data_IF_713012718818
#
_entry.id   IF_713012718818
#
_cell.length_a   1.000
_cell.length_b   1.000
_cell.length_c   1.000
_cell.angle_alpha   90.00
_cell.angle_beta   90.00
_cell.angle_gamma   90.00
#
_symmetry.space_group_name_H-M   'P 1'
#
loop_
_entity.id
_entity.type
_entity.pdbx_description
1 polymer ?
#
# COMPACT_ATOMS: atom_id res chain seq x y z
N UNK A 1 -45.26 -23.94 -58.50
CA UNK A 1 -44.21 -23.45 -57.81
C UNK A 1 -44.51 -22.38 -56.94
N UNK A 2 -45.42 -21.90 -56.89
CA UNK A 2 -45.73 -20.46 -56.17
C UNK A 2 -45.77 -21.08 -54.09
N UNK A 3 -46.55 -21.70 -53.97
CA UNK A 3 -46.69 -22.22 -52.94
C UNK A 3 -45.30 -22.58 -52.19
N UNK A 4 -44.40 -23.62 -52.76
CA UNK A 4 -43.09 -23.90 -52.05
C UNK A 4 -42.30 -22.61 -51.65
N UNK A 5 -42.34 -21.79 -52.89
CA UNK A 5 -41.53 -20.50 -52.43
C UNK A 5 -42.00 -19.67 -51.25
N UNK A 6 -43.23 -19.36 -51.39
CA UNK A 6 -43.94 -18.83 -49.81
C UNK A 6 -43.23 -19.52 -48.57
N UNK A 7 -43.51 -20.99 -48.57
CA UNK A 7 -43.45 -21.82 -47.68
C UNK A 7 -41.66 -21.89 -47.51
N UNK A 8 -40.71 -21.83 -48.27
CA UNK A 8 -39.76 -21.52 -47.81
C UNK A 8 -39.08 -20.34 -47.40
N UNK A 9 -39.76 -18.88 -47.62
CA UNK A 9 -39.33 -17.97 -47.32
C UNK A 9 -40.11 -17.58 -45.36
N UNK A 10 -41.46 -18.30 -45.22
CA UNK A 10 -41.83 -18.38 -44.08
C UNK A 10 -40.72 -18.99 -43.29
N UNK A 11 -40.31 -20.11 -43.67
CA UNK A 11 -39.17 -20.40 -42.50
C UNK A 11 -38.06 -19.54 -42.44
N UNK A 12 -37.52 -19.27 -43.32
CA UNK A 12 -36.17 -18.59 -43.11
C UNK A 12 -36.50 -17.58 -42.59
N UNK A 13 -37.46 -16.94 -42.52
CA UNK A 13 -37.90 -15.56 -41.44
C UNK A 13 -38.37 -16.06 -40.00
N UNK A 14 -38.54 -17.27 -39.74
CA UNK A 14 -39.12 -17.42 -38.63
C UNK A 14 -37.97 -18.32 -38.12
N UNK A 15 -36.95 -18.48 -38.75
CA UNK A 15 -35.39 -19.07 -38.62
C UNK A 15 -34.92 -17.74 -38.17
N UNK A 16 -35.10 -16.79 -38.46
CA UNK A 16 -34.12 -15.57 -38.72
C UNK A 16 -34.61 -15.07 -37.22
N UNK A 17 -35.70 -14.54 -36.88
CA UNK A 17 -36.75 -14.38 -35.86
C UNK A 17 -36.19 -15.29 -34.66
N UNK A 18 -35.81 -16.44 -35.06
CA UNK A 18 -35.68 -17.45 -33.32
C UNK A 18 -33.95 -17.31 -33.10
N UNK A 19 -32.99 -17.02 -34.18
CA UNK A 19 -31.92 -16.74 -33.66
C UNK A 19 -31.66 -15.31 -33.19
N UNK A 20 -32.60 -14.06 -33.58
CA UNK A 20 -32.56 -13.34 -33.17
C UNK A 20 -33.07 -12.71 -31.54
N UNK A 21 -34.16 -13.68 -31.40
CA UNK A 21 -34.60 -13.77 -29.97
C UNK A 21 -33.43 -14.38 -29.34
N UNK A 22 -32.93 -15.61 -29.67
CA UNK A 22 -31.67 -16.37 -29.00
C UNK A 22 -30.50 -15.06 -28.36
N UNK A 23 -30.04 -14.66 -29.46
CA UNK A 23 -28.90 -13.76 -29.19
C UNK A 23 -29.55 -12.43 -27.97
N UNK A 24 -30.61 -11.96 -28.41
CA UNK A 24 -31.17 -10.75 -27.66
C UNK A 24 -31.00 -11.79 -25.81
N UNK A 25 -31.62 -12.88 -26.07
CA UNK A 25 -31.95 -13.44 -24.47
C UNK A 25 -30.47 -13.54 -23.70
N UNK A 26 -29.37 -13.70 -24.71
CA UNK A 26 -27.85 -14.27 -24.20
C UNK A 26 -27.66 -12.46 -23.66
N UNK A 27 -27.72 -11.33 -24.85
CA UNK A 27 -27.08 -10.22 -24.10
C UNK A 27 -27.75 -9.84 -22.86
N UNK A 28 -28.78 -9.92 -22.66
CA UNK A 28 -29.53 -9.28 -21.22
C UNK A 28 -29.44 -10.89 -20.01
N UNK A 29 -29.15 -11.71 -20.27
CA UNK A 29 -28.66 -13.02 -19.57
C UNK A 29 -27.48 -12.64 -18.59
N UNK A 30 -26.55 -12.04 -19.63
CA UNK A 30 -24.80 -11.42 -19.20
C UNK A 30 -24.89 -10.07 -18.73
N UNK A 31 -26.13 -9.60 -18.22
CA UNK A 31 -25.44 -8.20 -18.31
C UNK A 31 -25.25 -8.45 -16.39
N UNK A 32 -23.89 -7.72 -15.88
CA UNK A 32 -23.91 -7.96 -14.72
C UNK A 32 -24.49 -7.77 -13.74
N UNK A 33 -25.23 -7.78 -12.53
CA UNK A 33 -26.48 -7.60 -11.75
C UNK A 33 -25.67 -5.68 -11.55
N UNK A 34 -26.84 -4.72 -11.88
CA UNK A 34 -25.67 -3.28 -11.29
C UNK A 34 -26.01 -3.18 -9.83
N UNK A 35 -24.47 -2.79 -9.50
CA UNK A 35 -24.07 -3.22 -7.87
C UNK A 35 -25.23 -1.91 -7.24
N UNK A 36 -25.87 -2.76 -5.92
CA UNK A 36 -26.56 -1.94 -5.04
C UNK A 36 -26.46 -0.52 -4.87
N UNK A 37 -26.88 0.39 -5.41
CA UNK A 37 -26.73 1.95 -4.74
C UNK A 37 -26.26 2.13 -3.08
N UNK A 38 -24.76 2.39 -3.08
CA UNK A 38 -24.35 2.66 -1.66
C UNK A 38 -25.38 3.01 -0.73
N UNK A 39 -25.90 2.54 0.24
CA UNK A 39 -26.86 2.68 1.26
C UNK A 39 -26.06 4.29 2.26
N UNK A 40 -26.63 5.42 2.12
CA UNK A 40 -26.66 6.56 3.07
C UNK A 40 -25.71 5.94 4.40
N UNK A 41 -24.92 6.39 4.33
CA UNK A 41 -23.94 5.99 5.82
C UNK A 41 -24.46 5.98 7.03
N UNK A 42 -25.03 5.07 7.46
CA UNK A 42 -25.75 5.11 9.30
C UNK A 42 -24.91 6.16 9.90
N UNK A 43 -25.02 7.26 9.76
CA UNK A 43 -24.81 8.26 11.08
C UNK A 43 -25.07 7.65 12.23
N UNK A 44 -24.42 6.61 12.62
CA UNK A 44 -24.13 5.89 14.05
C UNK A 44 -23.32 7.34 14.73
N UNK A 45 -23.56 8.14 16.16
CA UNK A 45 -22.70 9.04 16.67
C UNK A 45 -21.93 8.54 16.89
N UNK A 46 -20.41 8.44 16.10
CA UNK A 46 -18.66 8.31 16.20
C UNK A 46 -18.48 9.45 16.87
N UNK A 47 -18.22 9.59 17.82
CA UNK A 47 -17.03 10.13 18.66
C UNK A 47 -16.23 10.67 17.54
N UNK A 48 -16.28 12.00 17.13
CA UNK A 48 -15.32 12.45 16.87
C UNK A 48 -13.78 12.81 17.40
N UNK A 49 -12.73 11.49 16.79
CA UNK A 49 -11.58 11.93 16.86
C UNK A 49 -10.85 12.44 16.51
N UNK A 50 -10.29 13.96 16.77
CA UNK A 50 -9.70 14.59 15.99
C UNK A 50 -7.76 14.31 16.36
N UNK A 51 -7.09 14.75 15.23
CA UNK A 51 -5.95 14.50 14.80
C UNK A 51 -4.93 15.24 14.36
N UNK A 52 -3.67 15.40 15.01
CA UNK A 52 -2.78 16.18 14.29
C UNK A 52 -1.74 15.57 13.11
N UNK A 53 -2.21 16.40 12.12
CA UNK A 53 -0.84 16.13 10.59
C UNK A 53 -0.16 16.61 10.85
N UNK A 54 1.32 15.89 11.18
CA UNK A 54 2.74 16.47 11.27
C UNK A 54 3.16 16.05 9.75
N UNK A 55 4.34 17.02 9.14
CA UNK A 55 4.86 16.62 8.46
C UNK A 55 6.47 17.39 8.66
N UNK A 56 7.00 16.27 7.46
CA UNK A 56 8.64 16.77 7.23
C UNK A 56 8.98 16.49 5.66
N UNK A 57 10.48 17.49 5.46
CA UNK A 57 10.54 17.49 4.14
C UNK A 57 11.99 17.02 3.91
N UNK A 58 12.42 16.71 2.99
CA UNK A 58 13.82 17.12 2.52
C UNK A 58 14.37 15.96 3.53
N UNK A 59 13.78 14.94 3.94
CA UNK A 59 14.17 13.77 4.76
C UNK A 59 14.99 12.59 4.14
N UNK A 60 15.76 11.92 4.79
CA UNK A 60 16.91 10.95 4.14
C UNK A 60 15.55 9.68 4.09
N UNK A 61 15.92 8.72 2.90
CA UNK A 61 15.39 7.37 2.99
C UNK A 61 16.19 6.73 2.30
N UNK A 62 16.36 5.56 3.13
CA UNK A 62 17.38 4.12 2.63
C UNK A 62 16.86 3.22 2.79
N UNK A 63 17.39 1.66 1.86
CA UNK A 63 16.99 0.76 2.15
C UNK A 63 18.06 -0.21 2.63
N UNK A 64 17.21 -1.11 4.06
CA UNK A 64 17.95 -2.28 4.53
C UNK A 64 17.32 -3.93 4.09
N UNK A 65 17.98 -4.68 4.50
CA UNK A 65 17.57 -5.96 4.25
C UNK A 65 17.58 -7.05 5.89
N UNK A 66 17.18 -7.79 6.24
CA UNK A 66 17.85 -8.65 7.41
C UNK A 66 18.52 -10.41 6.89
N UNK A 67 19.32 -10.54 7.75
CA UNK A 67 19.44 -12.07 7.69
C UNK A 67 18.33 -13.09 7.94
N UNK A 68 17.92 -13.98 6.94
CA UNK A 68 17.20 -15.37 7.04
C UNK A 68 17.48 -15.98 8.24
N UNK A 69 16.23 -15.33 9.41
CA UNK A 69 16.68 -16.07 10.97
C UNK A 69 16.80 -14.85 11.73
N UNK A 70 16.94 -13.63 11.27
CA UNK A 70 17.00 -12.77 12.41
C UNK A 70 15.96 -12.20 13.03
N UNK A 71 16.78 -11.85 14.75
CA UNK A 71 16.18 -11.22 15.69
C UNK A 71 14.49 -10.80 15.06
N UNK A 72 13.48 -10.78 15.88
CA UNK A 72 12.57 -9.57 15.55
C UNK A 72 12.73 -8.37 15.83
N UNK A 73 12.37 -7.13 14.84
CA UNK A 73 12.10 -6.19 14.40
C UNK A 73 12.01 -5.32 16.44
N UNK A 74 12.16 -4.14 16.44
CA UNK A 74 12.21 -3.39 17.71
C UNK A 74 10.98 -3.37 18.51
N UNK A 75 10.05 -3.34 17.34
CA UNK A 75 8.33 -3.72 17.86
C UNK A 75 8.39 -4.95 18.85
N UNK A 76 8.98 -5.53 18.44
CA UNK A 76 8.97 -7.32 18.80
C UNK A 76 7.86 -8.19 17.94
N UNK A 77 7.75 -7.81 16.69
CA UNK A 77 6.99 -8.40 15.56
C UNK A 77 8.26 -8.90 14.21
N UNK A 78 8.06 -9.78 13.74
CA UNK A 78 8.50 -10.29 12.12
C UNK A 78 8.39 -8.87 11.41
N UNK A 79 9.10 -9.23 10.56
CA UNK A 79 9.74 -7.86 9.33
C UNK A 79 8.48 -8.05 7.86
N UNK A 80 8.22 -7.05 7.30
CA UNK A 80 7.55 -7.43 5.84
C UNK A 80 7.77 -6.15 5.78
N UNK A 81 7.63 -6.39 4.08
CA UNK A 81 7.03 -5.16 2.84
C UNK A 81 6.67 -4.28 2.93
N UNK A 82 7.23 -2.85 3.71
CA UNK A 82 5.87 -1.97 4.02
C UNK A 82 6.43 -1.36 5.07
N UNK A 83 7.46 -2.24 6.02
CA UNK A 83 7.81 -1.87 7.08
C UNK A 83 9.04 -0.90 6.88
N UNK A 84 9.14 0.20 7.92
CA UNK A 84 10.61 0.92 7.73
C UNK A 84 11.05 0.98 9.17
N UNK A 85 12.58 1.50 9.58
CA UNK A 85 13.21 1.21 10.96
C UNK A 85 13.38 3.20 10.62
N UNK A 86 13.21 3.83 11.95
CA UNK A 86 13.09 5.05 11.95
C UNK A 86 14.62 5.38 12.92
N UNK A 87 15.09 6.73 13.59
CA UNK A 87 16.00 7.20 14.38
C UNK A 87 14.98 6.62 16.12
N UNK A 88 15.77 6.40 17.20
CA UNK A 88 15.27 6.18 18.52
C UNK A 88 14.71 7.57 18.94
N UNK A 89 14.28 7.89 19.98
CA UNK A 89 13.23 9.18 20.37
C UNK A 89 14.72 10.16 20.55
N UNK A 90 15.05 9.40 21.50
CA UNK A 90 16.95 9.82 22.15
C UNK A 90 17.94 8.98 21.56
N UNK A 91 18.71 9.48 21.06
CA UNK A 91 20.47 8.77 20.71
C UNK A 91 20.31 7.69 21.92
N UNK A 92 21.03 6.45 21.93
CA UNK A 92 21.47 5.59 22.86
C UNK A 92 22.68 6.09 23.30
N UNK A 93 23.38 7.02 22.65
CA UNK A 93 24.79 7.40 23.66
C UNK A 93 24.21 8.91 24.62
N UNK A 94 22.67 9.67 24.26
CA UNK A 94 22.64 10.21 25.53
C UNK A 94 21.49 9.66 26.20
N UNK A 95 21.52 8.15 26.55
CA UNK A 95 20.98 7.67 27.71
C UNK A 95 18.93 7.16 26.74
N UNK A 96 18.95 7.04 25.25
CA UNK A 96 17.77 6.56 25.01
C UNK A 96 17.91 5.41 24.88
N UNK A 97 16.98 4.71 24.38
CA UNK A 97 16.58 3.17 24.41
C UNK A 97 16.37 2.92 22.85
N UNK A 98 16.38 1.93 22.27
CA UNK A 98 16.00 1.70 20.89
C UNK A 98 14.81 0.91 20.37
N UNK A 99 13.68 0.78 21.84
CA UNK A 99 12.64 -0.02 21.75
C UNK A 99 11.54 1.85 21.91
N UNK A 100 11.92 2.38 21.75
CA UNK A 100 11.46 4.23 21.94
C UNK A 100 11.95 4.50 20.40
N UNK A 101 11.00 4.74 19.41
CA UNK A 101 11.62 5.32 18.64
C UNK A 101 11.26 7.00 18.38
N UNK A 102 11.28 7.91 17.40
CA UNK A 102 10.93 8.88 16.98
C UNK A 102 9.67 9.13 16.38
N UNK A 103 9.21 7.94 16.08
CA UNK A 103 7.86 7.87 15.84
C UNK A 103 7.33 6.64 16.01
N UNK A 104 6.20 6.81 16.80
CA UNK A 104 5.82 5.46 17.75
C UNK A 104 5.75 4.19 16.69
N UNK A 105 5.74 2.83 17.19
CA UNK A 105 6.02 1.72 16.62
C UNK A 105 4.22 1.89 16.23
N UNK A 106 4.24 1.39 14.96
CA UNK A 106 2.77 0.91 14.12
C UNK A 106 2.27 2.69 13.77
N UNK A 107 3.02 3.43 13.55
CA UNK A 107 2.51 4.77 13.09
C UNK A 107 2.91 4.76 11.37
N UNK A 108 1.69 5.33 11.12
CA UNK A 108 1.78 5.16 9.53
C UNK A 108 2.79 6.22 8.47
N UNK A 109 3.62 5.97 8.21
CA UNK A 109 4.03 7.34 6.88
C UNK A 109 3.82 7.41 6.08
N UNK A 110 3.03 8.95 5.37
CA UNK A 110 2.55 8.86 4.20
C UNK A 110 3.21 9.67 3.05
N UNK A 111 3.85 9.22 2.24
CA UNK A 111 4.99 9.70 1.04
C UNK A 111 3.95 10.53 0.40
N UNK A 112 4.66 11.77 0.22
CA UNK A 112 4.18 12.80 -0.93
C UNK A 112 4.33 12.29 -2.28
N UNK A 113 5.44 11.26 -2.52
CA UNK A 113 5.44 10.67 -3.87
C UNK A 113 5.64 9.21 -3.41
N UNK A 114 5.31 8.15 -3.94
CA UNK A 114 5.13 6.61 -3.69
C UNK A 114 6.68 6.62 -4.12
N UNK A 115 7.16 5.23 -3.67
CA UNK A 115 8.69 4.58 -3.79
C UNK A 115 8.58 3.33 -4.46
N UNK A 116 8.93 2.69 -5.48
CA UNK A 116 9.27 1.42 -5.81
C UNK A 116 10.21 0.72 -5.10
N UNK A 117 9.24 -0.09 -4.35
CA UNK A 117 9.76 -1.39 -3.38
C UNK A 117 9.50 -2.60 -3.57
N UNK A 118 10.41 -3.58 -4.07
CA UNK A 118 10.25 -4.68 -4.61
C UNK A 118 9.11 -5.37 -5.30
N UNK A 119 9.12 -4.27 -6.29
CA UNK A 119 8.24 -4.31 -7.40
C UNK A 119 6.31 -3.50 -6.82
N UNK A 120 6.91 -3.18 -5.82
CA UNK A 120 5.00 -2.21 -5.57
C UNK A 120 5.79 -0.92 -5.37
N UNK A 121 4.60 -0.02 -6.03
CA UNK A 121 4.55 1.13 -5.32
C UNK A 121 4.01 1.39 -4.26
N UNK A 122 4.94 1.86 -3.16
CA UNK A 122 4.18 1.99 -1.99
C UNK A 122 4.15 3.70 -1.59
N UNK A 123 2.77 3.82 -0.91
CA UNK A 123 2.58 5.60 -1.00
C UNK A 123 2.33 5.95 0.36
N UNK A 124 2.58 4.52 1.53
CA UNK A 124 2.90 4.74 2.79
C UNK A 124 3.00 3.04 3.32
N UNK A 125 4.06 3.45 4.87
CA UNK A 125 4.87 2.65 5.34
C UNK A 125 4.11 2.60 6.79
N UNK A 126 4.64 1.70 7.47
CA UNK A 126 4.78 1.59 9.00
C UNK A 126 5.92 1.51 9.40
N UNK A 127 6.51 1.82 10.89
CA UNK A 127 7.47 2.29 11.21
C UNK A 127 7.26 0.93 12.76
N UNK A 128 8.05 0.05 12.01
CA UNK A 128 8.04 -1.11 12.78
C UNK A 128 9.52 -1.57 13.81
N UNK A 129 10.46 -0.60 13.48
CA UNK A 129 11.90 -0.58 13.80
C UNK A 129 12.61 0.42 13.86
N UNK A 130 13.82 0.09 14.89
CA UNK A 130 14.40 1.17 15.11
C UNK A 130 15.59 0.99 14.27
N UNK A 131 16.62 2.19 13.88
CA UNK A 131 18.15 2.18 13.30
C UNK A 131 18.68 3.53 13.32
N UNK A 132 19.86 3.29 12.97
CA UNK A 132 20.90 4.55 13.38
C UNK A 132 20.81 5.21 14.83
N UNK A 133 20.88 4.26 15.51
CA UNK A 133 20.71 4.26 17.19
C UNK A 133 21.10 5.62 17.47
N UNK A 134 22.36 6.06 17.20
CA UNK A 134 23.44 6.64 17.61
C UNK A 134 23.43 8.66 16.54
N UNK A 135 21.97 8.68 15.47
CA UNK A 135 22.38 9.48 14.60
C UNK A 135 23.47 9.68 13.97
N UNK A 136 24.40 8.77 13.36
CA UNK A 136 25.53 9.12 13.12
C UNK A 136 25.25 9.08 11.20
N UNK A 137 24.45 8.50 10.74
CA UNK A 137 23.98 8.84 9.33
C UNK A 137 23.49 9.65 9.23
N UNK A 138 23.02 10.09 9.38
CA UNK A 138 22.23 11.81 8.60
C UNK A 138 21.85 12.42 9.55
N UNK A 139 22.71 13.36 10.25
CA UNK A 139 22.49 14.15 11.32
C UNK A 139 21.57 15.68 11.08
N UNK A 140 21.82 15.72 9.70
CA UNK A 140 20.35 17.20 8.74
C UNK A 140 19.25 16.28 8.35
N UNK A 141 19.18 15.24 9.04
CA UNK A 141 17.96 14.40 8.62
C UNK A 141 17.39 14.05 9.48
N UNK A 142 16.80 14.25 10.53
CA UNK A 142 16.45 13.56 11.77
C UNK A 142 15.49 12.78 11.70
N UNK A 143 14.36 13.11 10.68
CA UNK A 143 13.59 12.34 10.51
C UNK A 143 13.65 11.31 8.99
N UNK A 144 15.12 10.67 9.25
CA UNK A 144 15.62 9.65 8.13
C UNK A 144 14.39 8.37 8.52
N UNK A 145 14.41 7.75 8.03
CA UNK A 145 13.91 6.35 7.59
C UNK A 145 14.28 5.46 6.60
N UNK A 146 14.55 4.09 7.52
CA UNK A 146 15.13 2.92 6.56
C UNK A 146 14.42 1.94 6.02
N UNK A 147 14.03 1.74 4.55
CA UNK A 147 12.91 0.87 4.57
C UNK A 147 13.40 -0.94 4.48
N UNK A 148 12.78 -1.59 4.76
CA UNK A 148 12.66 -3.18 4.56
C UNK A 148 12.90 -3.53 3.10
N UNK A 149 13.71 -4.55 3.05
CA UNK A 149 13.37 -4.80 1.10
C UNK A 149 14.07 -6.32 1.28
N UNK A 150 13.07 -6.46 2.40
CA UNK A 150 13.00 -8.81 2.66
C UNK A 150 14.39 -8.95 3.04
N UNK A 151 14.06 -10.34 2.90
CA UNK A 151 15.39 -10.90 3.90
C UNK A 151 16.89 -11.12 3.07
N UNK A 152 18.02 -10.73 3.48
CA UNK A 152 19.12 -10.79 2.63
C UNK A 152 19.37 -11.94 1.29
N UNK A 153 19.14 -11.32 0.81
CA UNK A 153 19.77 -12.33 -0.33
C UNK A 153 20.31 -11.79 -2.10
N UNK A 154 21.20 -12.43 -2.73
CA UNK A 154 21.35 -11.83 -3.49
C UNK A 154 20.98 -10.47 -4.20
N UNK A 155 19.36 -10.67 -4.79
CA UNK A 155 18.55 -9.66 -5.21
C UNK A 155 18.44 -8.45 -4.52
N UNK A 156 17.40 -9.13 -3.48
CA UNK A 156 17.15 -7.77 -2.18
C UNK A 156 18.22 -6.90 -2.25
N UNK A 157 19.29 -7.57 -1.93
CA UNK A 157 20.70 -6.81 -1.27
C UNK A 157 21.00 -5.74 -2.38
N UNK A 158 21.21 -6.11 -3.83
CA UNK A 158 21.05 -5.60 -5.10
C UNK A 158 20.29 -4.38 -5.46
N UNK A 159 18.93 -4.80 -5.09
CA UNK A 159 17.85 -3.66 -5.20
C UNK A 159 17.99 -2.42 -3.87
N UNK A 160 17.90 -2.96 -2.68
CA UNK A 160 18.46 -2.03 -1.61
C UNK A 160 19.52 -1.27 -2.14
N UNK A 161 20.74 -1.68 -2.18
CA UNK A 161 21.81 -0.91 -2.85
C UNK A 161 21.57 -0.07 -4.32
N UNK A 162 20.69 -0.37 -4.99
CA UNK A 162 20.36 0.46 -6.30
C UNK A 162 19.77 1.32 -5.60
N UNK A 163 18.54 1.34 -4.79
CA UNK A 163 17.85 2.23 -3.97
C UNK A 163 18.57 3.32 -3.63
N UNK A 164 19.77 3.18 -2.70
CA UNK A 164 21.08 4.04 -1.93
C UNK A 164 20.12 4.90 -1.47
N UNK A 165 20.49 6.12 -1.67
CA UNK A 165 19.95 7.25 -0.70
C UNK A 165 18.91 8.63 -1.07
N UNK A 166 17.52 8.79 -0.86
CA UNK A 166 17.21 9.69 -1.72
C UNK A 166 16.41 10.88 -0.79
N UNK A 167 16.13 12.03 -0.91
CA UNK A 167 15.30 12.75 -0.39
C UNK A 167 14.04 12.39 -0.23
N UNK A 168 13.17 12.60 0.26
CA UNK A 168 11.96 12.27 0.58
C UNK A 168 11.26 13.46 1.85
N UNK A 169 9.89 13.80 1.03
CA UNK A 169 8.77 14.42 1.91
C UNK A 169 7.45 13.45 2.59
N UNK A 170 7.10 13.56 3.44
CA UNK A 170 6.69 12.63 4.51
C UNK A 170 5.46 13.30 5.44
N UNK A 171 4.01 12.82 5.73
CA UNK A 171 3.34 13.30 7.20
C UNK A 171 2.71 12.17 7.90
N UNK A 172 2.46 12.39 8.83
CA UNK A 172 2.22 10.79 9.91
C UNK A 172 0.79 12.00 10.40
N UNK A 173 0.12 11.16 11.47
CA UNK A 173 -1.11 11.92 11.66
C UNK A 173 -1.13 11.12 13.31
N UNK A 174 -1.29 11.82 14.73
CA UNK A 174 -1.37 11.28 15.86
C UNK A 174 -3.04 11.94 16.83
N UNK A 175 -3.36 11.41 17.42
CA UNK A 175 -4.28 12.11 18.48
C UNK A 175 -3.76 12.90 18.71
N UNK A 176 -4.80 14.02 18.66
CA UNK A 176 -5.15 15.53 19.24
C UNK A 176 -5.57 14.97 20.87
N UNK A 177 -4.82 14.51 22.17
CA UNK A 177 -5.18 14.01 23.26
C UNK A 177 -5.08 14.93 24.28
#
# INVERSE_FOLDING_TARGET
>A
MLRRYVNSIAVVVISMLLVLGFILYLYYATQPSRKPAPSPPKQTGQKLNWYMQFSTKQQKSTAYTEEPGAPLAANGKPYYIGGVAVHPRIPLQDGGKATIPILPFGTIIYLDKPIPVQGRELSSMTVIDTGDVNYGLWPSHPYWFDIYWGSSNYYNNQAARSYGSHLVNYHWYEPWN
#
